data_IF_450427788757
#
_entry.id   IF_450427788757
#
_cell.length_a   1.000
_cell.length_b   1.000
_cell.length_c   1.000
_cell.angle_alpha   90.00
_cell.angle_beta   90.00
_cell.angle_gamma   90.00
#
_symmetry.space_group_name_H-M   'P 1'
#
loop_
_entity.id
_entity.type
_entity.pdbx_description
1 polymer ?
#
# COMPACT_ATOMS: atom_id res chain seq x y z
N UNK A 1 20.94 0.72 -19.61
CA UNK A 1 19.79 -0.26 -20.38
C UNK A 1 18.64 -0.29 -19.35
N UNK A 2 17.01 0.17 -19.07
CA UNK A 2 16.37 0.32 -18.29
C UNK A 2 15.77 -0.82 -18.86
N UNK A 3 14.76 -1.53 -17.54
CA UNK A 3 13.69 -2.28 -17.48
C UNK A 3 12.33 -1.54 -17.61
N UNK A 4 11.60 -1.69 -18.00
CA UNK A 4 10.48 -0.51 -17.86
C UNK A 4 9.02 -1.99 -17.43
N UNK A 5 8.76 -1.74 -16.19
CA UNK A 5 7.94 -2.96 -15.62
C UNK A 5 6.25 -2.06 -15.29
N UNK A 6 5.11 -3.26 -15.95
CA UNK A 6 3.99 -2.14 -16.28
C UNK A 6 2.81 -3.31 -16.25
N UNK A 7 1.88 -3.24 -15.37
CA UNK A 7 0.41 -4.07 -15.71
C UNK A 7 0.10 -4.30 -17.50
N UNK A 8 -1.07 -3.19 -17.72
CA UNK A 8 -1.54 -2.97 -19.06
C UNK A 8 -1.83 -1.93 -19.17
N UNK A 9 -0.71 -1.32 -20.07
CA UNK A 9 -1.43 0.41 -20.20
C UNK A 9 -0.88 0.89 -22.07
N UNK A 10 -1.84 1.43 -22.11
CA UNK A 10 -1.72 2.30 -23.64
C UNK A 10 -0.78 3.75 -23.38
N UNK A 11 -0.56 3.46 -22.38
CA UNK A 11 0.40 5.22 -21.83
C UNK A 11 1.82 4.85 -21.85
N UNK A 12 2.22 3.65 -21.52
CA UNK A 12 3.87 3.50 -21.69
C UNK A 12 4.63 3.97 -23.08
N UNK A 13 3.90 3.65 -24.00
CA UNK A 13 4.33 4.56 -25.51
C UNK A 13 4.00 5.88 -25.70
N UNK A 14 2.89 6.69 -25.13
CA UNK A 14 2.96 8.43 -25.03
C UNK A 14 3.97 8.70 -24.11
N UNK A 15 4.06 8.25 -23.29
CA UNK A 15 5.36 8.68 -22.01
C UNK A 15 6.41 8.61 -22.32
N UNK A 16 6.84 7.49 -22.78
CA UNK A 16 8.21 7.26 -23.62
C UNK A 16 8.18 7.87 -24.19
N UNK A 17 7.57 8.20 -25.63
CA UNK A 17 8.06 9.19 -26.49
C UNK A 17 7.39 10.48 -26.39
N UNK A 18 6.83 11.13 -25.10
CA UNK A 18 6.93 12.67 -24.84
C UNK A 18 8.70 12.62 -23.85
N UNK A 19 8.81 11.89 -23.31
CA UNK A 19 9.99 12.45 -22.36
C UNK A 19 11.17 11.73 -23.58
N UNK A 20 11.79 13.33 -23.95
CA UNK A 20 13.41 13.09 -24.05
C UNK A 20 14.17 12.09 -24.13
N UNK A 21 14.20 11.61 -22.44
CA UNK A 21 15.16 10.99 -22.01
C UNK A 21 15.56 9.52 -22.68
N UNK A 22 14.21 9.30 -23.01
CA UNK A 22 14.95 7.84 -23.87
C UNK A 22 15.22 7.53 -25.12
N UNK A 23 15.27 8.98 -25.53
CA UNK A 23 16.25 8.75 -27.01
C UNK A 23 17.40 8.26 -26.89
N UNK A 24 17.95 8.27 -25.73
CA UNK A 24 19.77 7.90 -25.28
C UNK A 24 19.51 6.61 -24.25
N UNK A 25 18.36 5.55 -23.95
CA UNK A 25 18.45 4.89 -23.18
C UNK A 25 17.53 3.47 -24.15
N UNK A 26 18.27 2.34 -24.17
CA UNK A 26 17.86 1.05 -24.05
C UNK A 26 16.54 0.30 -23.67
N UNK A 27 15.60 0.02 -23.77
CA UNK A 27 14.25 0.21 -23.25
C UNK A 27 14.21 -1.47 -22.98
N UNK A 28 13.53 -1.63 -22.06
CA UNK A 28 13.15 -3.52 -22.11
C UNK A 28 12.05 -3.47 -21.30
N UNK A 29 11.40 -4.52 -21.73
CA UNK A 29 9.53 -4.25 -21.15
C UNK A 29 9.31 -5.67 -20.43
N UNK A 30 8.95 -5.08 -19.48
CA UNK A 30 8.37 -6.24 -18.59
C UNK A 30 6.56 -6.07 -18.14
N UNK A 31 5.68 -6.56 -19.62
CA UNK A 31 4.49 -6.06 -19.24
C UNK A 31 3.57 -7.40 -18.68
N UNK A 32 2.36 -6.74 -18.39
CA UNK A 32 1.42 -8.20 -17.49
C UNK A 32 1.34 -7.85 -15.76
N UNK A 33 1.82 -6.89 -15.35
CA UNK A 33 2.10 -7.89 -13.94
C UNK A 33 0.65 -7.39 -13.20
N UNK A 34 0.64 -8.50 -12.29
CA UNK A 34 -0.97 -8.64 -11.75
C UNK A 34 -1.27 -7.65 -10.53
N UNK A 35 -2.58 -7.41 -10.67
CA UNK A 35 -2.87 -7.10 -9.14
C UNK A 35 -2.49 -7.28 -8.04
N UNK A 36 -2.25 -8.71 -7.91
CA UNK A 36 -1.73 -9.17 -6.75
C UNK A 36 -0.44 -9.98 -7.64
N UNK A 37 1.39 -9.28 -7.37
CA UNK A 37 1.84 -9.25 -8.00
C UNK A 37 2.53 -10.89 -8.17
N UNK A 38 2.90 -12.36 -9.38
CA UNK A 38 3.22 -12.75 -8.85
C UNK A 38 4.68 -13.45 -9.14
N UNK A 39 5.50 -14.16 -8.06
CA UNK A 39 6.97 -14.66 -8.11
C UNK A 39 6.90 -15.00 -9.88
N UNK A 40 6.41 -15.86 -10.78
CA UNK A 40 6.86 -15.72 -12.10
C UNK A 40 6.74 -14.85 -12.46
N UNK A 41 5.99 -14.06 -12.38
CA UNK A 41 6.32 -12.38 -13.57
C UNK A 41 7.77 -11.39 -12.97
N UNK A 42 8.23 -12.04 -11.48
CA UNK A 42 9.23 -11.25 -10.77
C UNK A 42 10.63 -11.78 -11.31
N UNK A 43 10.36 -13.45 -11.35
CA UNK A 43 11.44 -13.88 -11.90
C UNK A 43 11.95 -13.58 -13.53
N UNK A 44 10.75 -13.60 -14.84
CA UNK A 44 10.79 -13.09 -15.78
C UNK A 44 11.66 -11.88 -15.58
N UNK A 45 11.49 -11.02 -14.91
CA UNK A 45 11.78 -9.53 -14.78
C UNK A 45 13.47 -9.37 -13.94
N UNK A 46 13.83 -10.35 -13.37
CA UNK A 46 14.99 -11.12 -12.84
C UNK A 46 15.86 -11.40 -14.18
N UNK A 47 15.53 -12.48 -14.96
CA UNK A 47 16.02 -13.38 -15.69
C UNK A 47 16.36 -11.92 -17.27
N UNK A 48 15.52 -11.11 -17.41
CA UNK A 48 15.83 -10.24 -18.23
C UNK A 48 17.10 -8.72 -17.71
N UNK A 49 16.54 -8.60 -16.55
CA UNK A 49 18.06 -7.84 -15.84
C UNK A 49 19.46 -8.41 -15.69
N UNK A 50 19.55 -9.86 -15.72
CA UNK A 50 20.44 -10.90 -15.76
C UNK A 50 21.09 -10.90 -17.40
N UNK A 51 20.11 -11.60 -17.90
CA UNK A 51 20.83 -11.40 -19.34
C UNK A 51 20.90 -10.54 -20.39
N UNK A 52 20.07 -9.13 -20.40
CA UNK A 52 20.67 -7.93 -21.42
C UNK A 52 21.52 -7.11 -20.16
N UNK A 53 21.73 -7.41 -18.95
CA UNK A 53 23.13 -6.62 -18.02
C UNK A 53 21.80 -5.24 -18.05
N UNK A 54 20.64 -4.94 -17.41
CA UNK A 54 19.95 -4.20 -17.34
C UNK A 54 20.74 -3.05 -15.65
N UNK A 55 20.52 -1.78 -16.22
CA UNK A 55 21.29 -1.22 -14.78
C UNK A 55 20.31 -0.65 -14.20
N UNK A 56 19.02 -0.38 -14.49
CA UNK A 56 18.25 0.16 -14.02
C UNK A 56 16.87 -0.06 -14.06
N UNK A 57 15.57 0.33 -13.41
CA UNK A 57 14.04 -0.61 -13.31
C UNK A 57 13.38 0.66 -12.80
N UNK A 58 12.65 0.86 -13.84
CA UNK A 58 11.29 2.16 -13.76
C UNK A 58 9.80 1.02 -14.05
N UNK A 59 9.35 1.31 -12.62
CA UNK A 59 7.93 0.76 -12.41
C UNK A 59 6.59 2.06 -13.00
N UNK A 60 5.76 1.79 -13.74
CA UNK A 60 4.84 2.88 -14.07
C UNK A 60 3.25 1.98 -14.40
N UNK A 61 3.16 1.88 -12.93
CA UNK A 61 2.09 1.59 -12.41
C UNK A 61 1.27 2.18 -10.60
N UNK A 62 0.69 0.88 -10.28
CA UNK A 62 0.14 1.10 -8.66
C UNK A 62 1.26 0.53 -7.73
N UNK A 63 0.75 0.10 -7.07
CA UNK A 63 1.76 -0.67 -5.70
C UNK A 63 2.09 -1.57 -6.41
N UNK A 64 1.02 -2.79 -6.69
CA UNK A 64 1.32 -4.30 -7.43
C UNK A 64 2.95 -4.45 -8.40
N UNK A 65 2.78 -3.34 -9.04
CA UNK A 65 3.61 -2.77 -10.23
C UNK A 65 5.31 -2.20 -9.47
N UNK A 66 5.21 -1.81 -8.33
CA UNK A 66 6.67 -1.39 -8.07
C UNK A 66 6.94 -2.09 -6.78
N UNK A 67 5.87 -3.08 -6.19
CA UNK A 67 6.77 -4.06 -5.68
C UNK A 67 7.13 -5.55 -6.74
N UNK A 68 6.74 -5.82 -7.65
CA UNK A 68 6.82 -6.69 -8.53
C UNK A 68 8.34 -5.99 -8.86
N UNK A 69 8.46 -4.42 -9.00
CA UNK A 69 9.83 -4.15 -9.61
C UNK A 69 10.98 -3.75 -8.44
N UNK A 70 10.67 -4.15 -7.13
CA UNK A 70 11.22 -3.63 -6.04
C UNK A 70 12.16 -5.43 -5.90
N UNK A 71 11.27 -5.91 -6.04
CA UNK A 71 11.82 -7.98 -5.77
C UNK A 71 12.72 -7.75 -7.10
N UNK A 72 11.93 -7.83 -8.34
CA UNK A 72 12.75 -7.70 -9.86
C UNK A 72 14.63 -6.94 -9.98
N UNK A 73 14.19 -5.97 -9.11
CA UNK A 73 15.53 -4.99 -9.14
C UNK A 73 16.55 -5.86 -7.89
N UNK A 74 15.59 -6.23 -6.66
CA UNK A 74 16.87 -7.38 -6.06
C UNK A 74 16.96 -8.38 -6.23
N UNK A 75 16.92 -8.99 -6.87
CA UNK A 75 16.49 -10.49 -7.20
C UNK A 75 17.79 -10.22 -8.74
N UNK A 76 17.60 -9.38 -9.34
CA UNK A 76 18.67 -8.78 -10.33
C UNK A 76 20.17 -9.33 -9.93
N UNK A 77 19.93 -8.34 -8.30
CA UNK A 77 21.78 -8.74 -7.90
C UNK A 77 21.91 -9.69 -6.76
N UNK A 78 20.99 -10.66 -6.81
CA UNK A 78 20.77 -11.92 -5.80
C UNK A 78 20.96 -13.50 -6.62
N UNK A 79 22.23 -13.91 -6.37
CA UNK A 79 22.43 -15.21 -7.04
C UNK A 79 21.14 -16.65 -7.18
N UNK A 80 20.63 -16.79 -5.75
CA UNK A 80 19.69 -17.37 -5.72
C UNK A 80 18.07 -17.09 -6.42
N UNK A 81 17.45 -18.05 -6.01
CA UNK A 81 16.13 -17.15 -6.82
C UNK A 81 15.64 -16.20 -6.02
N UNK A 82 14.61 -15.19 -6.75
CA UNK A 82 13.99 -14.18 -6.26
C UNK A 82 12.80 -14.37 -4.79
N UNK A 83 12.35 -15.61 -5.11
CA UNK A 83 11.21 -16.16 -3.86
C UNK A 83 12.08 -15.86 -2.24
N UNK A 84 13.47 -16.14 -2.58
CA UNK A 84 14.20 -16.27 -0.90
C UNK A 84 13.86 -15.45 -0.49
N UNK A 85 14.30 -13.81 -1.50
CA UNK A 85 14.34 -12.36 -0.87
C UNK A 85 12.73 -12.46 -0.65
N UNK A 86 11.72 -12.72 -0.83
CA UNK A 86 10.18 -13.07 -0.52
C UNK A 86 10.72 -13.34 0.86
N UNK A 87 10.62 -14.08 1.15
CA UNK A 87 10.89 -15.38 2.51
C UNK A 87 11.71 -14.49 3.69
N UNK A 88 12.47 -13.85 2.94
CA UNK A 88 13.69 -13.50 3.82
C UNK A 88 14.14 -12.53 3.09
N UNK A 89 13.89 -10.95 3.32
CA UNK A 89 14.40 -9.68 3.12
C UNK A 89 15.90 -9.27 3.24
N UNK A 90 16.41 -10.03 3.98
CA UNK A 90 18.03 -10.03 4.66
C UNK A 90 18.80 -10.53 3.16
N UNK A 91 18.36 -11.01 2.72
CA UNK A 91 18.50 -10.99 1.22
C UNK A 91 19.47 -10.60 0.54
N UNK A 92 18.33 -9.69 0.27
CA UNK A 92 18.87 -8.38 -0.47
C UNK A 92 19.37 -7.24 0.09
N UNK A 93 20.75 -7.74 -0.21
CA UNK A 93 22.07 -6.79 0.05
C UNK A 93 21.70 -5.52 -0.62
N UNK A 94 22.32 -5.92 -2.00
CA UNK A 94 21.84 -4.84 -3.20
C UNK A 94 20.45 -4.69 -3.62
N UNK A 95 20.57 -3.89 -4.19
CA UNK A 95 19.57 -3.74 -5.83
C UNK A 95 20.12 -2.62 -7.13
N UNK A 96 19.26 -2.95 -7.83
CA UNK A 96 19.68 -2.12 -9.74
C UNK A 96 18.52 -0.83 -8.81
N UNK A 97 19.19 0.17 -9.13
CA UNK A 97 18.07 1.80 -8.85
C UNK A 97 17.18 1.26 -9.45
N UNK A 98 15.68 1.75 -8.05
CA UNK A 98 13.92 1.59 -8.94
C UNK A 98 14.02 3.15 -8.74
N UNK A 99 13.12 3.08 -10.11
CA UNK A 99 12.44 4.62 -10.08
C UNK A 99 10.59 4.14 -10.37
N UNK A 100 10.25 5.44 -10.06
CA UNK A 100 8.43 4.83 -10.06
C UNK A 100 7.91 6.03 -10.46
N UNK A 101 6.46 5.79 -11.27
CA UNK A 101 5.96 6.59 -12.02
C UNK A 101 4.28 6.25 -11.42
N UNK A 102 4.08 6.85 -9.78
CA UNK A 102 2.73 6.18 -9.86
C UNK A 102 1.21 6.01 -10.27
N UNK A 103 0.74 5.32 -10.89
CA UNK A 103 -0.38 5.87 -11.28
C UNK A 103 -2.03 5.15 -10.40
N UNK A 104 -1.37 4.98 -9.19
CA UNK A 104 -2.85 4.49 -8.34
C UNK A 104 -1.97 4.74 -6.84
N UNK A 105 -2.75 5.57 -6.04
CA UNK A 105 -2.84 5.58 -4.73
C UNK A 105 -3.54 4.26 -3.83
N UNK A 106 -2.67 4.11 -3.44
CA UNK A 106 -3.23 2.79 -2.12
C UNK A 106 -1.80 2.74 -0.78
N UNK A 107 -0.75 1.82 -1.29
CA UNK A 107 -0.26 1.24 -0.82
C UNK A 107 1.08 1.70 -0.38
N UNK A 108 1.57 3.24 -0.86
CA UNK A 108 2.62 4.09 -0.53
C UNK A 108 3.94 3.00 -0.82
N UNK A 109 4.07 2.24 -1.53
CA UNK A 109 5.28 1.48 -1.96
C UNK A 109 6.35 2.35 -2.97
N UNK A 110 5.72 3.62 -3.26
CA UNK A 110 6.44 4.43 -4.13
C UNK A 110 7.43 5.80 -3.38
N UNK A 111 7.14 4.97 -1.65
CA UNK A 111 7.96 5.64 -0.65
C UNK A 111 8.84 4.64 0.36
N UNK A 112 8.37 3.72 0.59
CA UNK A 112 8.84 2.66 1.28
C UNK A 112 10.19 1.56 0.68
N UNK A 113 10.17 0.15 1.74
CA UNK A 113 11.47 -0.17 1.29
C UNK A 113 10.58 -1.50 0.74
N UNK A 114 9.18 -2.07 1.11
CA UNK A 114 8.37 -2.98 1.36
C UNK A 114 8.35 -3.58 -0.28
N UNK A 115 7.67 -4.94 -0.27
CA UNK A 115 7.37 -5.51 -1.33
C UNK A 115 6.45 -6.54 -1.16
N UNK A 116 4.81 -7.31 -1.64
CA UNK A 116 4.04 -8.37 -1.23
C UNK A 116 4.22 -8.99 -2.78
N UNK A 117 4.27 -10.00 -2.29
CA UNK A 117 4.73 -10.76 -3.72
C UNK A 117 3.66 -12.24 -3.19
N UNK A 118 3.31 -12.47 -4.60
CA UNK A 118 2.28 -13.93 -4.09
C UNK A 118 2.98 -15.40 -4.71
N UNK A 119 3.03 -16.71 -4.14
CA UNK A 119 2.93 -17.75 -5.34
C UNK A 119 1.50 -19.13 -5.19
N UNK A 120 0.98 -18.43 -6.06
CA UNK A 120 -0.16 -19.30 -5.92
C UNK A 120 -0.29 -20.57 -6.63
N UNK A 121 0.90 -21.59 -6.98
CA UNK A 121 1.08 -22.26 -6.54
C UNK A 121 0.94 -22.82 -5.21
N UNK A 122 1.51 -21.80 -4.23
CA UNK A 122 1.54 -22.46 -2.77
C UNK A 122 0.44 -21.88 -1.58
N UNK A 123 -0.49 -21.06 -2.71
CA UNK A 123 -1.28 -19.99 -1.95
C UNK A 123 -0.54 -19.14 -1.21
N UNK A 124 0.67 -18.80 -1.23
CA UNK A 124 1.34 -17.77 0.09
C UNK A 124 1.47 -16.35 -0.81
N UNK A 125 1.18 -15.38 0.30
CA UNK A 125 1.46 -14.14 -0.11
C UNK A 125 2.17 -13.65 1.13
N UNK A 126 3.32 -12.76 0.81
CA UNK A 126 4.55 -12.64 1.45
C UNK A 126 4.66 -11.25 1.48
N UNK A 127 5.27 -10.39 2.47
CA UNK A 127 5.72 -9.23 2.48
C UNK A 127 6.83 -9.48 2.78
N UNK A 128 7.83 -8.77 1.85
CA UNK A 128 8.84 -8.81 2.27
C UNK A 128 10.08 -7.03 2.17
N UNK A 129 10.76 -7.09 2.93
CA UNK A 129 11.76 -5.29 2.50
C UNK A 129 12.88 -5.16 2.71
N UNK A 130 13.71 -4.79 2.19
CA UNK A 130 15.05 -4.30 2.90
C UNK A 130 15.35 -2.62 2.33
N UNK A 131 15.90 -2.07 2.76
CA UNK A 131 16.71 -0.96 2.62
C UNK A 131 17.06 -0.31 0.99
N UNK A 132 17.76 -1.12 0.63
CA UNK A 132 17.93 -0.94 -0.70
C UNK A 132 17.10 -1.28 -1.89
N UNK A 133 15.63 -1.94 -1.56
CA UNK A 133 14.50 -2.22 -2.13
C UNK A 133 13.35 -0.55 -2.11
N UNK A 134 13.89 0.35 -1.52
CA UNK A 134 13.25 1.62 -1.62
C UNK A 134 13.83 2.16 -3.19
N UNK A 135 12.50 3.15 -3.79
CA UNK A 135 12.60 3.79 -4.92
C UNK A 135 13.72 4.70 -5.00
N UNK A 136 14.72 4.68 -5.93
CA UNK A 136 15.64 6.34 -5.51
C UNK A 136 14.97 7.67 -5.99
N UNK A 137 13.91 7.51 -6.88
CA UNK A 137 12.91 8.33 -7.24
C UNK A 137 12.21 8.18 -7.39
N UNK A 138 10.51 8.83 -6.98
CA UNK A 138 8.97 8.46 -7.55
C UNK A 138 8.77 9.84 -7.95
N UNK A 139 7.74 9.77 -8.88
CA UNK A 139 7.01 10.43 -9.68
C UNK A 139 5.57 10.45 -9.40
N UNK A 140 4.83 12.23 -8.92
CA UNK A 140 3.84 10.97 -8.43
C UNK A 140 2.94 12.34 -8.92
N UNK A 141 2.04 12.48 -10.14
CA UNK A 141 1.14 13.09 -10.05
C UNK A 141 -0.40 12.79 -10.65
N UNK A 142 -0.81 13.51 -9.50
CA UNK A 142 -2.19 13.16 -8.51
C UNK A 142 -3.44 13.09 -9.99
N UNK A 143 -3.14 13.73 -11.41
CA UNK A 143 -4.25 13.61 -12.47
C UNK A 143 -3.80 12.23 -12.91
N UNK A 144 -2.77 11.47 -12.97
CA UNK A 144 -2.73 10.15 -13.31
C UNK A 144 -3.52 8.83 -12.83
N UNK A 145 -4.03 9.42 -11.55
CA UNK A 145 -5.14 8.68 -10.76
C UNK A 145 -6.98 8.87 -11.05
N UNK A 146 -6.50 10.05 -12.17
CA UNK A 146 -8.24 10.44 -12.64
C UNK A 146 -8.71 9.30 -13.11
N UNK A 147 -8.63 8.08 -13.93
CA UNK A 147 -8.90 7.68 -14.85
C UNK A 147 -8.97 6.03 -13.57
N UNK A 148 -8.78 6.46 -12.43
CA UNK A 148 -8.90 4.94 -11.32
C UNK A 148 -10.30 4.93 -11.26
N UNK A 149 -10.74 3.29 -11.04
CA UNK A 149 -12.44 3.55 -10.88
C UNK A 149 -12.65 3.55 -9.39
N UNK A 150 -13.62 3.95 -8.93
CA UNK A 150 -14.41 3.82 -7.88
C UNK A 150 -14.12 3.00 -6.64
N UNK A 151 -14.21 1.61 -7.50
CA UNK A 151 -13.75 0.46 -6.38
C UNK A 151 -12.44 0.70 -6.09
N UNK A 152 -11.60 0.87 -7.18
CA UNK A 152 -10.21 0.90 -6.98
C UNK A 152 -9.78 2.36 -5.83
N UNK A 153 -10.49 3.40 -6.07
CA UNK A 153 -10.30 4.12 -5.24
C UNK A 153 -10.37 3.73 -3.55
N UNK A 154 -11.21 3.73 -3.99
CA UNK A 154 -12.45 2.78 -2.11
C UNK A 154 -11.66 2.10 -1.44
N UNK A 155 -10.97 0.91 -2.32
CA UNK A 155 -10.57 -0.20 -1.66
C UNK A 155 -8.82 0.31 -1.79
N UNK A 156 -8.45 1.55 -2.14
CA UNK A 156 -6.77 2.01 -2.00
C UNK A 156 -7.11 2.76 -0.81
N UNK A 157 -8.23 3.69 -0.90
CA UNK A 157 -8.53 4.08 0.94
C UNK A 157 -8.75 3.74 2.05
N UNK A 158 -9.50 2.50 2.14
CA UNK A 158 -9.55 1.49 3.34
C UNK A 158 -7.67 0.80 3.09
N UNK A 159 -7.10 0.84 2.18
CA UNK A 159 -5.61 0.21 2.58
C UNK A 159 -4.82 1.28 3.57
N UNK A 160 -5.03 2.50 2.84
CA UNK A 160 -4.28 3.79 3.22
C UNK A 160 -4.60 4.01 4.88
N UNK A 161 -5.76 3.97 5.27
CA UNK A 161 -6.35 3.57 6.78
C UNK A 161 -5.76 2.29 7.53
N UNK A 162 -5.67 0.91 7.05
CA UNK A 162 -5.29 -0.21 7.57
C UNK A 162 -3.71 0.44 7.69
N UNK A 163 -3.14 1.07 7.06
CA UNK A 163 -1.57 1.22 7.48
C UNK A 163 -1.66 2.30 8.48
N UNK A 164 -2.21 3.31 8.39
CA UNK A 164 -2.33 4.06 9.57
C UNK A 164 -2.72 3.73 10.83
N UNK A 165 -3.67 2.96 10.60
CA UNK A 165 -4.63 2.27 11.92
C UNK A 165 -3.34 1.01 12.75
N UNK A 166 -2.48 0.45 12.01
CA UNK A 166 -1.53 -0.47 12.30
C UNK A 166 -0.27 0.41 12.95
N UNK A 167 0.24 1.49 12.65
CA UNK A 167 0.72 1.71 13.25
C UNK A 167 0.29 2.66 14.59
N UNK A 168 -1.05 3.46 14.36
CA UNK A 168 -1.72 4.43 15.52
C UNK A 168 -1.87 3.59 16.07
N UNK A 169 -2.58 2.33 16.11
CA UNK A 169 -3.13 1.44 17.54
C UNK A 169 -2.07 0.33 18.13
N UNK A 170 -0.91 1.28 18.74
CA UNK A 170 0.31 0.90 19.35
C UNK A 170 0.03 0.95 21.03
N UNK A 171 1.04 0.00 21.78
CA UNK A 171 0.99 -0.06 22.80
C UNK A 171 2.12 0.95 23.82
N UNK A 172 3.05 1.48 22.34
CA UNK A 172 4.15 2.44 22.99
C UNK A 172 3.67 3.75 23.79
N UNK A 173 4.37 3.82 24.75
CA UNK A 173 3.94 5.15 24.96
C UNK A 173 4.95 6.41 24.42
N UNK A 174 4.43 7.61 24.67
CA UNK A 174 5.28 8.42 24.16
C UNK A 174 5.52 9.20 23.17
N UNK A 175 4.29 8.43 22.26
CA UNK A 175 4.55 8.45 20.26
C UNK A 175 3.41 9.47 20.44
N UNK A 176 3.02 10.82 20.72
CA UNK A 176 1.76 11.55 20.63
C UNK A 176 2.34 11.70 19.22
N UNK A 177 3.79 12.36 18.84
CA UNK A 177 3.60 12.74 17.34
C UNK A 177 3.14 12.08 16.62
N UNK A 178 3.49 11.11 16.05
CA UNK A 178 2.85 9.87 15.29
C UNK A 178 1.79 9.41 15.02
N UNK A 179 1.19 9.72 16.69
CA UNK A 179 -0.10 9.66 16.94
C UNK A 179 -1.21 11.08 16.17
N UNK A 180 -0.80 12.32 16.61
CA UNK A 180 -0.75 13.32 15.76
C UNK A 180 -1.19 13.14 13.82
N UNK A 181 -0.16 12.93 13.73
CA UNK A 181 0.15 12.59 12.51
C UNK A 181 -0.37 11.57 11.74
N UNK A 182 -0.96 10.31 12.43
CA UNK A 182 -2.03 9.37 12.50
C UNK A 182 -3.39 10.10 11.98
N UNK A 183 -3.60 10.90 13.07
CA UNK A 183 -4.85 10.90 13.04
C UNK A 183 -5.24 12.26 11.63
N UNK A 184 -4.12 13.38 11.59
CA UNK A 184 -4.54 14.31 10.64
C UNK A 184 -4.46 13.29 9.28
N UNK A 185 -3.94 12.22 8.91
CA UNK A 185 -3.87 11.45 8.02
C UNK A 185 -5.02 10.70 7.39
N UNK A 186 -6.21 10.18 8.97
CA UNK A 186 -7.06 9.60 8.71
C UNK A 186 -8.85 10.62 8.58
N UNK A 187 -8.40 11.76 9.10
CA UNK A 187 -9.30 12.56 8.66
C UNK A 187 -8.97 13.43 7.70
N UNK A 188 -7.76 12.83 6.59
CA UNK A 188 -7.30 13.35 5.28
C UNK A 188 -8.39 12.44 4.62
N UNK A 189 -8.02 11.53 4.73
CA UNK A 189 -8.68 10.04 4.03
C UNK A 189 -10.56 9.58 4.46
N UNK A 190 -10.76 10.46 5.74
CA UNK A 190 -12.18 10.52 5.68
C UNK A 190 -12.55 11.50 4.59
N UNK A 191 -12.31 12.66 4.57
CA UNK A 191 -12.46 14.05 3.82
C UNK A 191 -13.21 13.83 2.47
N UNK A 192 -11.63 12.77 1.92
CA UNK A 192 -11.26 13.35 0.36
C UNK A 192 -11.55 12.11 -0.29
N UNK A 193 -11.79 10.65 0.58
CA UNK A 193 -11.91 9.25 -0.03
C UNK A 193 -13.36 9.40 -0.94
N UNK A 194 -14.46 10.06 -0.29
CA UNK A 194 -15.62 9.82 -0.69
C UNK A 194 -15.70 10.76 -1.81
N UNK A 195 -15.07 11.98 -2.09
CA UNK A 195 -14.68 13.64 -2.68
C UNK A 195 -14.27 12.66 -3.85
N UNK A 196 -13.08 12.02 -3.81
CA UNK A 196 -12.89 11.11 -4.99
C UNK A 196 -13.66 10.12 -5.72
N UNK A 197 -14.83 9.36 -4.90
CA UNK A 197 -15.33 8.11 -5.43
C UNK A 197 -16.50 9.17 -6.44
N UNK A 198 -16.96 10.35 -5.48
CA UNK A 198 -18.24 11.04 -6.42
C UNK A 198 -17.59 12.12 -7.91
N UNK A 199 -16.20 12.79 -7.55
CA UNK A 199 -15.77 14.02 -8.71
C UNK A 199 -14.50 13.07 -8.72
N UNK A 200 -14.36 12.17 -10.18
CA UNK A 200 -12.82 11.25 -10.08
C UNK A 200 -12.09 12.43 -10.50
N UNK A 201 -12.04 12.91 -11.19
CA UNK A 201 -11.10 14.27 -11.72
C UNK A 201 -10.68 15.52 -10.61
N UNK A 202 -11.20 15.91 -9.42
CA UNK A 202 -11.39 16.10 -7.89
C UNK A 202 -9.64 15.82 -8.16
N UNK A 203 -8.58 17.61 -8.48
CA UNK A 203 -7.52 17.35 -8.51
C UNK A 203 -7.10 17.21 -6.91
N UNK A 204 -7.47 18.16 -5.98
CA UNK A 204 -7.17 18.21 -4.64
C UNK A 204 -7.60 17.08 -3.45
N UNK A 205 -8.38 16.34 -4.19
CA UNK A 205 -8.85 14.75 -3.55
C UNK A 205 -8.18 14.11 -3.94
N UNK A 206 -7.62 13.99 -5.05
CA UNK A 206 -6.36 13.17 -5.69
C UNK A 206 -5.55 13.20 -4.91
N UNK A 207 -4.99 14.62 -5.06
CA UNK A 207 -3.58 15.11 -4.36
C UNK A 207 -3.38 14.55 -2.87
N UNK A 208 -3.99 14.87 -1.93
CA UNK A 208 -4.02 14.27 -0.62
C UNK A 208 -4.50 12.93 -0.16
N UNK A 209 -5.27 11.78 -1.07
CA UNK A 209 -5.20 10.48 -0.96
C UNK A 209 -3.75 10.18 -1.64
N UNK A 210 -2.90 11.06 -2.79
CA UNK A 210 -2.30 10.52 -3.22
C UNK A 210 -0.75 10.74 -2.09
N UNK A 211 -0.86 11.80 -1.25
CA UNK A 211 0.10 12.06 -0.40
C UNK A 211 -0.14 11.12 1.30
N UNK A 212 -1.21 10.96 1.38
CA UNK A 212 -1.90 10.41 2.35
C UNK A 212 -1.18 9.22 2.66
N UNK A 213 -1.55 8.34 1.06
CA UNK A 213 -0.69 7.22 1.07
C UNK A 213 0.28 7.06 0.85
N UNK A 214 1.59 7.88 0.37
CA UNK A 214 3.06 8.12 0.62
C UNK A 214 3.69 7.90 2.37
N UNK A 215 2.67 8.56 3.02
CA UNK A 215 3.00 9.18 4.39
C UNK A 215 2.25 7.50 5.02
N UNK A 216 1.60 6.96 4.86
CA UNK A 216 1.22 6.14 6.43
C UNK A 216 1.82 4.93 6.75
N UNK A 217 2.73 4.52 5.49
CA UNK A 217 3.67 3.73 5.72
C UNK A 217 5.54 4.14 5.20
N UNK A 218 5.26 5.35 5.00
CA UNK A 218 7.15 5.59 4.40
C UNK A 218 7.60 5.86 5.95
N UNK A 219 7.36 5.63 7.27
CA UNK A 219 8.13 5.24 8.73
C UNK A 219 7.84 6.63 9.50
N UNK A 220 7.36 7.84 8.74
CA UNK A 220 6.92 8.89 9.64
C UNK A 220 5.83 8.97 10.86
N UNK A 221 5.02 7.79 10.69
CA UNK A 221 3.97 7.65 12.02
C UNK A 221 4.68 6.56 12.66
N UNK A 222 5.63 5.37 12.22
CA UNK A 222 5.40 4.55 12.71
C UNK A 222 7.27 4.40 13.55
N UNK A 223 8.20 5.44 12.62
CA UNK A 223 9.62 5.95 13.67
C UNK A 223 9.27 5.50 14.73
N UNK A 224 10.35 5.09 15.87
CA UNK A 224 10.74 5.13 17.03
C UNK A 224 8.87 4.78 18.04
N UNK A 225 8.67 4.10 17.11
CA UNK A 225 7.81 3.07 17.83
C UNK A 225 7.59 1.61 17.29
N UNK A 226 7.28 0.72 17.95
CA UNK A 226 7.32 -0.79 17.47
C UNK A 226 5.73 -1.12 17.46
N UNK A 227 5.06 -0.64 16.05
CA UNK A 227 3.74 -1.31 15.63
C UNK A 227 3.64 -2.74 15.32
N UNK A 228 3.02 -3.53 16.04
CA UNK A 228 2.72 -4.94 16.06
C UNK A 228 1.29 -5.18 14.66
N UNK A 229 1.79 -5.81 13.44
CA UNK A 229 0.94 -5.48 12.21
C UNK A 229 0.04 -7.04 12.34
N UNK A 230 -1.25 -6.78 12.38
CA UNK A 230 -2.27 -7.62 13.05
C UNK A 230 -3.17 -8.36 11.53
N UNK A 231 -3.80 -7.15 10.99
CA UNK A 231 -4.63 -7.11 10.11
C UNK A 231 -4.18 -7.41 8.62
N UNK A 232 -3.36 -7.14 8.11
CA UNK A 232 -2.58 -7.55 7.16
C UNK A 232 -2.21 -8.75 7.12
N UNK A 233 -1.35 -9.36 8.05
CA UNK A 233 -1.10 -10.97 7.65
C UNK A 233 -2.25 -11.22 7.07
N UNK A 234 -3.54 -11.52 8.54
CA UNK A 234 -4.54 -12.00 8.12
C UNK A 234 -5.39 -11.18 6.63
N UNK A 235 -5.35 -10.32 6.19
CA UNK A 235 -5.65 -10.39 4.55
C UNK A 235 -5.01 -10.77 3.59
N UNK A 236 -3.37 -11.14 3.93
CA UNK A 236 -2.53 -11.65 3.24
C UNK A 236 -2.96 -13.37 2.41
N UNK A 237 -3.61 -14.00 3.68
CA UNK A 237 -4.03 -14.62 3.74
C UNK A 237 -5.17 -15.31 2.88
N UNK A 238 -6.18 -13.91 2.80
CA UNK A 238 -7.32 -14.07 2.50
C UNK A 238 -7.46 -14.04 0.85
N UNK A 239 -6.34 -12.86 0.09
CA UNK A 239 -5.71 -12.87 -1.27
C UNK A 239 -5.20 -14.05 -1.58
N UNK A 240 -4.07 -14.84 -1.04
CA UNK A 240 -3.51 -15.73 -1.43
C UNK A 240 -4.91 -16.96 -1.10
N UNK A 241 -5.37 -17.45 -0.91
CA UNK A 241 -6.83 -17.86 -1.29
C UNK A 241 -7.62 -18.04 -2.40
N UNK A 242 -7.92 -16.58 -2.31
CA UNK A 242 -9.27 -15.83 -3.03
C UNK A 242 -8.82 -15.18 -4.22
N UNK A 243 -7.73 -14.50 -4.01
CA UNK A 243 -7.23 -13.38 -5.24
C UNK A 243 -8.03 -12.09 -5.41
N UNK A 244 -8.67 -11.77 -3.81
CA UNK A 244 -9.47 -10.71 -3.81
C UNK A 244 -8.38 -9.70 -3.70
N UNK A 245 -9.20 -8.22 -3.54
CA UNK A 245 -8.24 -7.14 -3.74
C UNK A 245 -7.99 -6.49 -2.58
N UNK A 246 -6.90 -6.43 -2.84
CA UNK A 246 -6.12 -6.43 -0.89
C UNK A 246 -6.98 -5.07 -0.05
N UNK A 247 -7.11 -4.06 -0.49
CA UNK A 247 -8.19 -3.03 0.42
C UNK A 247 -9.50 -3.69 0.76
N UNK A 248 -10.14 -4.34 0.29
CA UNK A 248 -11.69 -5.01 -0.03
C UNK A 248 -11.69 -5.95 1.27
N UNK A 249 -10.36 -6.68 1.49
CA UNK A 249 -9.99 -7.61 2.73
C UNK A 249 -9.76 -6.26 3.83
N UNK A 250 -8.87 -5.70 3.67
CA UNK A 250 -8.62 -4.70 5.00
C UNK A 250 -9.90 -4.27 5.36
N UNK A 251 -11.10 -4.03 4.72
CA UNK A 251 -11.87 -3.40 5.03
C UNK A 251 -13.35 -3.80 5.58
N UNK A 252 -13.24 -5.19 5.12
CA UNK A 252 -13.53 -6.41 5.79
C UNK A 252 -13.14 -6.48 7.31
N UNK A 253 -11.67 -6.53 7.56
CA UNK A 253 -11.05 -7.33 8.66
C UNK A 253 -11.18 -6.35 9.51
N UNK A 254 -10.79 -4.94 9.11
CA UNK A 254 -10.37 -3.63 10.63
C UNK A 254 -11.11 -3.82 11.99
N UNK A 255 -12.55 -3.24 11.30
CA UNK A 255 -13.41 -2.92 12.00
C UNK A 255 -14.09 -4.89 12.96
N UNK A 256 -13.89 -5.97 12.72
CA UNK A 256 -14.23 -6.83 13.11
C UNK A 256 -12.67 -7.20 14.06
N UNK A 257 -11.65 -6.99 14.01
CA UNK A 257 -10.41 -6.86 14.60
C UNK A 257 -10.22 -5.83 15.78
N UNK A 258 -10.81 -4.28 15.30
CA UNK A 258 -11.30 -3.57 16.16
C UNK A 258 -12.08 -4.14 17.60
N UNK A 259 -13.21 -5.17 17.68
CA UNK A 259 -14.06 -5.52 18.15
C UNK A 259 -13.36 -6.65 18.99
N UNK A 260 -12.75 -7.69 18.10
CA UNK A 260 -12.05 -8.35 18.48
C UNK A 260 -10.94 -7.95 19.67
N UNK A 261 -9.99 -7.12 19.55
CA UNK A 261 -9.47 -7.04 20.24
C UNK A 261 -9.45 -6.02 21.76
N UNK A 262 -10.89 -5.90 21.38
CA UNK A 262 -11.90 -4.80 22.54
C UNK A 262 -12.06 -5.50 23.63
N UNK A 263 -12.90 -6.60 23.02
CA UNK A 263 -12.92 -8.21 24.02
C UNK A 263 -12.30 -8.63 24.13
N UNK A 264 -10.88 -9.07 23.83
CA UNK A 264 -9.52 -9.21 24.28
C UNK A 264 -8.61 -8.73 25.80
N UNK A 265 -8.41 -7.55 24.81
CA UNK A 265 -7.94 -6.88 25.71
C UNK A 265 -8.81 -4.93 25.95
N UNK A 266 -9.02 -5.16 26.99
CA UNK A 266 -9.76 -4.10 27.92
C UNK A 266 -9.32 -2.95 27.91
N UNK A 267 -8.15 -3.30 28.18
CA UNK A 267 -6.99 -1.70 28.37
C UNK A 267 -6.98 -1.18 27.10
N UNK A 268 -7.24 -1.58 25.85
CA UNK A 268 -7.50 -0.75 24.50
C UNK A 268 -8.30 0.24 24.30
N UNK A 269 -9.30 -0.02 25.22
CA UNK A 269 -10.05 0.86 25.28
C UNK A 269 -9.91 2.41 25.10
N UNK A 270 -8.95 2.65 25.56
CA UNK A 270 -8.49 4.33 25.80
C UNK A 270 -7.81 4.49 24.77
N UNK A 271 -7.10 3.62 23.94
CA UNK A 271 -6.96 4.30 22.41
C UNK A 271 -7.63 4.58 21.38
N UNK A 272 -8.86 3.26 21.70
CA UNK A 272 -9.97 3.55 20.59
C UNK A 272 -10.73 4.71 21.07
N UNK A 273 -11.15 5.26 22.16
CA UNK A 273 -11.61 5.84 22.50
C UNK A 273 -11.01 7.59 22.31
N UNK A 274 -9.82 7.23 22.67
CA UNK A 274 -9.04 8.62 22.11
C UNK A 274 -9.09 8.58 20.17
N UNK A 275 -9.40 7.89 19.52
CA UNK A 275 -9.35 7.97 18.10
C UNK A 275 -10.31 8.17 17.71
N UNK A 276 -11.84 7.59 18.43
CA UNK A 276 -13.09 8.00 18.32
C UNK A 276 -13.52 9.96 18.57
N UNK A 277 -12.68 10.31 19.59
CA UNK A 277 -12.72 11.85 19.98
C UNK A 277 -11.57 12.76 18.95
N UNK A 278 -10.50 11.93 18.86
CA UNK A 278 -9.60 12.98 17.21
C UNK A 278 -10.21 12.83 16.22
N UNK A 279 -10.85 11.68 16.23
CA UNK A 279 -10.81 11.59 14.21
C UNK A 279 -11.73 11.41 14.03
N UNK A 280 -13.07 11.43 14.82
CA UNK A 280 -14.15 11.61 14.63
C UNK A 280 -15.10 12.49 14.82
N UNK A 281 -14.49 13.68 16.07
CA UNK A 281 -15.08 13.86 16.90
C UNK A 281 -16.07 13.57 17.85
N UNK A 282 -16.15 12.38 18.37
CA UNK A 282 -17.38 11.94 19.52
C UNK A 282 -16.62 12.92 20.68
N UNK A 283 -18.03 13.25 21.53
CA UNK A 283 -17.94 14.05 22.12
C UNK A 283 -18.11 13.29 24.13
N UNK A 284 -18.43 12.11 23.86
CA UNK A 284 -19.00 11.40 25.02
C UNK A 284 -17.25 11.11 26.06
N UNK A 285 -17.70 11.60 27.26
CA UNK A 285 -16.76 11.58 28.18
C UNK A 285 -16.70 9.80 28.43
N UNK A 286 -17.55 8.98 28.32
CA UNK A 286 -17.53 7.47 28.82
C UNK A 286 -16.10 6.94 27.50
N UNK A 287 -15.37 6.00 27.70
CA UNK A 287 -14.11 5.82 27.01
C UNK A 287 -14.89 4.58 26.32
N UNK A 288 -15.45 3.89 27.02
CA UNK A 288 -16.76 2.59 26.19
C UNK A 288 -17.43 3.05 25.40
N UNK A 289 -18.58 3.95 25.84
CA UNK A 289 -19.18 4.75 24.03
C UNK A 289 -18.21 5.38 23.12
N UNK A 290 -17.32 6.14 23.88
CA UNK A 290 -16.82 6.45 22.74
C UNK A 290 -15.76 5.80 21.65
N UNK A 291 -15.93 4.44 22.24
CA UNK A 291 -14.98 3.62 21.34
C UNK A 291 -15.68 2.48 20.26
N UNK A 292 -17.32 2.62 20.98
CA UNK A 292 -17.74 1.59 20.52
C UNK A 292 -18.25 2.64 19.37
N UNK A 293 -18.85 4.03 19.67
CA UNK A 293 -18.89 4.85 18.48
C UNK A 293 -18.01 4.61 17.22
N UNK A 294 -16.67 5.44 17.78
CA UNK A 294 -15.35 4.87 16.90
C UNK A 294 -15.48 3.94 16.08
N UNK A 295 -15.98 2.41 16.49
CA UNK A 295 -15.79 1.55 16.01
C UNK A 295 -16.87 1.15 14.38
N UNK A 296 -18.24 2.06 14.84
CA UNK A 296 -19.49 1.91 14.45
C UNK A 296 -19.27 3.22 13.08
N UNK A 297 -18.35 4.22 13.51
CA UNK A 297 -17.91 5.28 12.47
C UNK A 297 -17.23 4.27 11.44
N UNK A 298 -15.98 3.81 11.81
CA UNK A 298 -15.02 3.35 10.72
C UNK A 298 -16.06 2.32 9.89
N UNK A 299 -17.13 1.56 10.51
CA UNK A 299 -17.59 0.58 9.69
C UNK A 299 -18.73 1.22 8.62
N UNK A 300 -19.45 2.34 9.15
CA UNK A 300 -20.15 3.06 8.68
C UNK A 300 -19.19 3.81 6.87
N UNK A 301 -18.30 4.27 7.69
CA UNK A 301 -17.69 4.73 6.20
C UNK A 301 -17.18 3.60 5.53
N UNK A 302 -16.16 2.81 5.95
CA UNK A 302 -15.87 1.26 5.03
C UNK A 302 -17.74 1.30 4.22
N UNK A 303 -18.48 1.09 4.61
CA UNK A 303 -19.46 -0.02 3.91
C UNK A 303 -20.23 0.87 3.36
N UNK A 304 -20.92 2.04 3.99
CA UNK A 304 -21.79 2.43 3.44
C UNK A 304 -21.40 3.99 2.54
N UNK A 305 -20.25 4.54 3.61
CA UNK A 305 -19.89 5.61 2.64
C UNK A 305 -18.78 5.53 1.53
N UNK A 306 -17.79 4.27 1.66
CA UNK A 306 -16.90 3.98 0.66
C UNK A 306 -17.04 2.72 -0.39
N UNK A 307 -18.45 2.12 -0.01
CA UNK A 307 -19.33 1.48 -0.58
C UNK A 307 -18.50 -0.08 -0.94
N UNK A 308 -17.78 -0.14 -0.04
CA UNK A 308 -16.75 -1.75 0.25
C UNK A 308 -17.65 -2.76 0.95
N UNK A 309 -17.65 -4.00 0.45
CA UNK A 309 -18.29 -4.91 1.27
C UNK A 309 -17.86 -5.17 2.56
N UNK A 310 -19.26 -5.30 3.32
CA UNK A 310 -19.33 -5.61 4.62
C UNK A 310 -18.44 -7.15 5.39
N UNK A 311 -18.41 -7.85 4.11
CA UNK A 311 -18.47 -9.47 4.79
C UNK A 311 -17.74 -10.46 3.13
N UNK A 312 -17.20 -11.27 3.93
CA UNK A 312 -16.48 -12.11 3.09
C UNK A 312 -17.20 -13.24 1.87
N UNK A 313 -18.78 -13.29 2.03
CA UNK A 313 -19.97 -14.02 1.12
C UNK A 313 -20.54 -13.48 -0.02
#
# INVERSE_FOLDING_TARGET
>A
MILSVYNNFNLTVPYISKCNIYRELKVFELAGVEPNPKIETVRKGVDLCKNEKIDMVLAIGGGSTIDCAKVVAAGAKYDGDAWDIVLDGSKAETALPIFSVLTLSATGSEMDQFAVISDMTKNEKWGTGADCMKPTMSILDPTYTFSVSKKQTAAGTADMMSHTFESYFTKEKGVDVQARFAEGLLKTMIKYGPVALKEPDNYDARANLMWAASHAINGLISDGSQPAWCVHPMEHELSAFYDITHGQGLAILTPVWMEFVLKKDPTTVQNFAVYGRNVWGISDDDDMSATKKAIECTRKFLFETMELPANLR
#
